data_IF_929163209081
#
_entry.id   IF_929163209081
#
_cell.length_a   1.000
_cell.length_b   1.000
_cell.length_c   1.000
_cell.angle_alpha   90.00
_cell.angle_beta   90.00
_cell.angle_gamma   90.00
#
_symmetry.space_group_name_H-M   'P 1'
#
loop_
_entity.id
_entity.type
_entity.pdbx_description
1 polymer ?
#
# COMPACT_ATOMS: atom_id res chain seq x y z
N UNK A 1 -10.81 -43.00 -8.22
CA UNK A 1 -11.19 -42.35 -6.52
C UNK A 1 -10.65 -41.15 -6.67
N UNK A 2 -11.57 -40.13 -7.33
CA UNK A 2 -10.99 -38.57 -7.45
C UNK A 2 -11.44 -38.20 -5.30
N UNK A 3 -9.69 -37.34 -5.57
CA UNK A 3 -10.09 -36.78 -3.85
C UNK A 3 -9.05 -35.39 -4.20
N UNK A 4 -9.74 -34.51 -4.95
CA UNK A 4 -9.31 -33.00 -4.95
C UNK A 4 -10.44 -32.13 -4.70
N UNK A 5 -10.88 -31.69 -3.57
CA UNK A 5 -11.68 -30.66 -2.71
C UNK A 5 -10.95 -30.88 -1.75
N UNK A 6 -9.36 -29.93 -2.00
CA UNK A 6 -8.99 -29.52 -0.85
C UNK A 6 -9.69 -28.00 -0.28
N UNK A 7 -10.39 -27.97 1.23
CA UNK A 7 -10.56 -27.05 1.93
C UNK A 7 -11.61 -25.78 1.29
N UNK A 8 -13.05 -26.19 1.69
CA UNK A 8 -13.76 -24.94 1.59
C UNK A 8 -13.08 -23.74 1.98
N UNK A 9 -12.96 -22.48 1.13
CA UNK A 9 -12.42 -21.44 2.58
C UNK A 9 -14.09 -21.08 2.91
N UNK A 10 -13.81 -21.52 4.00
CA UNK A 10 -14.96 -20.92 5.25
C UNK A 10 -15.26 -19.39 5.38
N UNK A 11 -14.41 -18.65 4.48
CA UNK A 11 -14.56 -17.16 5.18
C UNK A 11 -15.57 -16.40 3.84
N UNK A 12 -15.53 -17.34 2.49
CA UNK A 12 -16.23 -16.82 1.74
C UNK A 12 -17.83 -17.29 1.96
N UNK A 13 -18.43 -16.56 2.25
CA UNK A 13 -20.43 -16.61 2.64
C UNK A 13 -21.11 -16.32 1.85
N UNK A 14 -21.76 -16.95 0.84
CA UNK A 14 -22.77 -16.69 0.03
C UNK A 14 -24.10 -16.48 0.82
N UNK A 15 -25.20 -15.29 0.91
CA UNK A 15 -26.31 -15.33 1.05
C UNK A 15 -27.28 -15.12 0.24
N UNK A 16 -28.89 -15.74 0.87
CA UNK A 16 -29.88 -16.06 0.16
C UNK A 16 -29.99 -15.63 -0.63
N UNK A 17 -29.92 -13.66 -0.20
CA UNK A 17 -30.17 -13.01 -1.34
C UNK A 17 -29.58 -12.84 -2.28
N UNK A 18 -28.01 -13.22 -2.71
CA UNK A 18 -26.70 -13.39 -3.37
C UNK A 18 -25.75 -12.58 -3.16
N UNK A 19 -25.67 -12.00 -1.74
CA UNK A 19 -24.73 -11.15 -1.47
C UNK A 19 -23.80 -12.22 -0.86
N UNK A 20 -22.06 -11.50 -1.12
CA UNK A 20 -21.03 -12.09 -0.70
C UNK A 20 -20.60 -11.57 0.71
N UNK A 21 -20.37 -12.36 1.72
CA UNK A 21 -19.99 -11.89 3.02
C UNK A 21 -18.17 -12.37 3.40
N UNK A 22 -17.43 -11.97 3.27
CA UNK A 22 -15.97 -12.45 3.12
C UNK A 22 -15.39 -12.33 4.52
N UNK A 23 -15.27 -13.34 5.13
CA UNK A 23 -14.59 -13.04 7.19
C UNK A 23 -13.29 -12.83 6.83
N UNK A 24 -12.28 -12.37 7.90
CA UNK A 24 -10.94 -12.74 7.82
C UNK A 24 -10.24 -12.27 6.54
N UNK A 25 -10.68 -11.01 6.08
CA UNK A 25 -10.27 -11.09 4.83
C UNK A 25 -8.74 -10.53 4.87
N UNK A 26 -7.93 -10.85 3.78
CA UNK A 26 -6.81 -10.84 3.54
C UNK A 26 -6.14 -9.85 2.29
N UNK A 27 -4.57 -9.45 2.67
CA UNK A 27 -4.78 -8.49 1.33
C UNK A 27 -4.78 -9.30 -0.37
N UNK A 28 -4.37 -10.60 0.11
CA UNK A 28 -5.20 -11.68 -1.60
C UNK A 28 -6.52 -11.01 -1.73
N UNK A 29 -7.47 -10.47 -0.81
CA UNK A 29 -8.51 -10.35 -1.75
C UNK A 29 -8.88 -9.14 -1.96
N UNK A 30 -8.03 -8.39 -2.35
CA UNK A 30 -7.76 -6.64 -3.09
C UNK A 30 -8.05 -6.91 -4.11
N UNK A 31 -8.66 -6.57 -5.15
CA UNK A 31 -8.95 -7.25 -6.18
C UNK A 31 -10.32 -6.03 -6.98
N UNK A 32 -10.63 -6.71 -8.22
CA UNK A 32 -12.22 -6.58 -9.26
C UNK A 32 -12.52 -7.66 -9.01
N UNK A 33 -13.83 -7.24 -8.36
CA UNK A 33 -14.75 -8.37 -8.41
C UNK A 33 -16.09 -8.67 -9.13
N UNK A 34 -16.78 -9.46 -9.44
CA UNK A 34 -17.85 -9.80 -10.16
C UNK A 34 -18.66 -10.88 -9.92
N UNK A 35 -20.59 -9.67 -9.55
CA UNK A 35 -21.41 -11.04 -9.51
C UNK A 35 -21.33 -11.53 -10.77
N UNK A 36 -21.35 -13.17 -11.16
CA UNK A 36 -21.98 -13.82 -11.90
C UNK A 36 -23.66 -15.12 -11.71
N UNK A 37 -24.36 -14.75 -12.43
CA UNK A 37 -25.53 -15.18 -12.42
C UNK A 37 -25.78 -16.35 -13.36
N UNK A 38 -26.38 -17.58 -13.47
CA UNK A 38 -26.94 -18.42 -14.32
C UNK A 38 -28.36 -18.54 -14.37
N UNK A 39 -29.10 -19.13 -15.53
CA UNK A 39 -30.64 -19.53 -15.11
C UNK A 39 -30.28 -20.94 -15.43
N UNK A 40 -31.32 -22.10 -15.33
CA UNK A 40 -31.42 -22.90 -15.96
C UNK A 40 -31.28 -23.78 -16.97
N UNK A 41 -31.31 -22.47 -18.07
CA UNK A 41 -30.76 -22.73 -19.38
C UNK A 41 -29.36 -22.26 -19.83
N UNK A 42 -28.60 -22.11 -19.06
CA UNK A 42 -27.56 -21.76 -18.88
C UNK A 42 -26.94 -20.26 -19.50
N UNK A 43 -27.84 -19.43 -19.13
CA UNK A 43 -27.55 -18.20 -19.75
C UNK A 43 -27.31 -17.40 -18.73
N UNK A 44 -26.32 -16.97 -18.50
CA UNK A 44 -25.36 -15.95 -17.82
C UNK A 44 -25.15 -14.55 -17.92
N UNK A 45 -25.91 -14.03 -16.90
CA UNK A 45 -25.26 -12.44 -16.53
C UNK A 45 -24.68 -12.13 -15.52
N UNK A 46 -23.73 -11.11 -15.93
CA UNK A 46 -22.57 -9.91 -15.49
C UNK A 46 -23.47 -8.98 -14.96
N UNK A 47 -22.88 -8.79 -13.51
CA UNK A 47 -23.46 -7.38 -12.88
C UNK A 47 -21.48 -6.51 -13.37
N UNK A 48 -21.41 -5.45 -13.13
CA UNK A 48 -20.72 -4.53 -12.97
C UNK A 48 -19.42 -4.78 -12.12
N UNK A 49 -17.97 -4.84 -12.62
CA UNK A 49 -17.16 -5.49 -11.80
C UNK A 49 -17.08 -3.97 -10.63
N UNK A 50 -16.82 -4.35 -9.54
CA UNK A 50 -16.76 -3.64 -8.14
C UNK A 50 -14.93 -3.42 -7.61
N UNK A 51 -14.38 -2.67 -7.51
CA UNK A 51 -13.06 -3.49 -6.76
C UNK A 51 -13.04 -2.63 -5.09
N UNK A 52 -12.82 -4.17 -4.75
CA UNK A 52 -12.17 -4.20 -3.10
C UNK A 52 -10.97 -3.69 -3.02
N UNK A 53 -10.73 -2.79 -1.65
CA UNK A 53 -9.61 -2.39 -1.61
C UNK A 53 -9.67 -2.80 -0.01
N UNK A 54 -8.98 -3.84 0.37
CA UNK A 54 -8.32 -4.19 1.71
C UNK A 54 -7.09 -2.89 1.94
N UNK A 55 -7.53 -2.75 3.21
CA UNK A 55 -6.56 -1.24 3.97
C UNK A 55 -5.62 -2.57 4.97
N UNK A 56 -4.31 -1.98 4.79
CA UNK A 56 -3.41 -2.56 5.41
C UNK A 56 -2.62 -0.93 5.75
N UNK A 57 -2.07 -1.00 7.56
CA UNK A 57 -1.63 0.08 8.19
C UNK A 57 -0.45 0.04 8.10
N UNK A 58 0.65 1.27 6.81
CA UNK A 58 1.73 1.39 6.89
C UNK A 58 2.88 1.24 8.25
N UNK A 59 3.87 1.03 8.49
CA UNK A 59 4.80 1.54 9.55
C UNK A 59 4.61 3.20 9.58
N UNK A 60 5.15 3.34 10.91
CA UNK A 60 5.16 4.87 11.32
C UNK A 60 6.52 5.97 10.53
N UNK A 61 6.77 6.64 9.94
CA UNK A 61 7.47 7.12 9.07
C UNK A 61 8.70 7.37 9.38
N UNK A 62 10.07 7.12 8.97
CA UNK A 62 11.13 7.36 9.66
C UNK A 62 12.24 7.70 8.53
N UNK A 63 13.63 8.49 9.15
CA UNK A 63 14.26 9.36 8.79
C UNK A 63 15.51 8.28 8.00
N UNK A 64 16.11 8.98 6.90
CA UNK A 64 17.14 8.34 6.46
C UNK A 64 18.73 9.53 6.16
N UNK A 65 19.48 9.28 6.65
CA UNK A 65 20.52 10.26 6.57
C UNK A 65 21.46 9.34 5.83
N UNK A 66 21.64 10.18 4.71
CA UNK A 66 23.10 9.58 3.61
C UNK A 66 22.87 7.65 3.76
N UNK A 67 21.30 7.37 3.31
CA UNK A 67 20.98 5.94 3.54
C UNK A 67 20.57 5.18 4.55
N UNK A 68 21.34 5.65 5.96
CA UNK A 68 21.75 5.21 7.25
C UNK A 68 20.38 5.82 7.89
N UNK A 69 19.41 4.86 8.79
CA UNK A 69 18.22 4.99 9.42
C UNK A 69 18.87 5.94 10.41
N UNK A 70 18.01 7.05 11.11
CA UNK A 70 18.49 7.64 12.04
C UNK A 70 17.57 7.21 13.22
N UNK A 71 18.44 6.90 14.21
CA UNK A 71 17.73 6.14 15.69
C UNK A 71 16.63 7.22 16.37
N UNK A 72 15.58 6.74 16.82
CA UNK A 72 14.56 7.84 17.55
C UNK A 72 14.79 8.53 18.03
N UNK A 73 16.23 8.03 19.27
CA UNK A 73 16.25 9.30 19.80
C UNK A 73 17.19 10.15 19.66
N UNK A 74 17.84 9.92 18.60
CA UNK A 74 18.49 11.07 17.91
C UNK A 74 17.86 12.58 17.44
N UNK A 75 17.49 13.39 18.18
CA UNK A 75 17.20 14.36 17.84
C UNK A 75 18.46 15.69 16.82
N UNK A 76 19.91 15.18 16.91
CA UNK A 76 20.76 16.39 16.73
C UNK A 76 21.27 16.03 15.53
N UNK A 77 21.71 16.35 14.18
CA UNK A 77 22.22 15.96 13.17
C UNK A 77 23.23 17.30 12.97
N UNK A 78 24.81 16.78 13.36
CA UNK A 78 25.58 17.59 12.90
C UNK A 78 26.14 17.95 11.61
N UNK A 79 25.84 19.32 10.90
CA UNK A 79 26.18 19.12 9.35
C UNK A 79 26.96 19.84 8.92
N UNK A 80 27.90 20.07 8.38
CA UNK A 80 29.40 20.97 7.67
C UNK A 80 28.73 22.48 7.17
N UNK A 81 29.47 23.40 7.29
CA UNK A 81 28.97 24.36 6.58
C UNK A 81 29.72 24.01 5.43
N UNK A 82 28.57 24.54 4.06
CA UNK A 82 29.24 23.80 2.87
C UNK A 82 28.44 22.51 2.12
N UNK A 83 28.20 21.14 2.98
CA UNK A 83 28.26 20.04 2.77
C UNK A 83 26.62 20.20 2.59
N UNK A 84 26.00 19.39 1.38
CA UNK A 84 25.09 18.46 1.01
C UNK A 84 24.61 17.47 1.89
N UNK A 85 23.51 17.38 2.19
CA UNK A 85 22.87 16.55 3.40
C UNK A 85 21.67 15.58 2.64
N UNK A 86 21.73 14.67 2.41
CA UNK A 86 20.55 13.68 1.64
C UNK A 86 19.79 13.01 2.94
N UNK A 87 18.69 13.57 2.81
CA UNK A 87 17.70 13.30 4.04
C UNK A 87 16.42 12.18 2.95
N UNK A 88 15.75 11.33 3.58
CA UNK A 88 14.82 10.42 2.89
C UNK A 88 13.68 10.21 4.19
N UNK A 89 12.46 10.60 3.63
CA UNK A 89 11.55 9.89 4.58
C UNK A 89 11.02 8.31 4.07
N UNK A 90 10.47 7.60 4.92
CA UNK A 90 10.68 5.98 4.47
C UNK A 90 9.48 5.91 5.01
N UNK A 91 8.64 5.32 5.07
CA UNK A 91 7.65 4.05 5.59
C UNK A 91 7.34 3.25 4.63
N UNK A 92 7.25 1.92 5.30
CA UNK A 92 6.99 0.91 5.00
C UNK A 92 5.63 -0.20 4.62
N UNK A 93 5.38 -0.77 3.91
CA UNK A 93 4.38 -1.19 3.62
C UNK A 93 2.77 -0.36 3.39
N UNK A 94 1.64 -0.51 3.95
CA UNK A 94 0.46 0.11 3.46
C UNK A 94 -0.42 -0.32 2.22
N UNK A 95 -1.40 -0.29 2.19
CA UNK A 95 -2.54 -0.14 1.15
C UNK A 95 -3.54 0.68 1.67
N UNK A 96 -3.85 1.35 0.54
CA UNK A 96 -2.90 1.97 -0.58
C UNK A 96 -1.19 2.36 0.09
N UNK A 97 -0.71 2.51 -1.29
CA UNK A 97 0.71 3.31 -0.21
C UNK A 97 0.50 4.33 0.36
N UNK A 98 1.66 4.92 1.61
CA UNK A 98 1.09 6.38 2.19
C UNK A 98 1.76 6.94 0.99
N UNK A 99 0.81 8.67 1.18
CA UNK A 99 1.57 9.84 1.17
C UNK A 99 2.71 10.22 2.17
N UNK A 100 3.69 10.90 1.49
CA UNK A 100 4.74 11.62 2.10
C UNK A 100 5.00 12.87 2.09
N UNK A 101 5.02 13.66 2.86
CA UNK A 101 5.09 14.64 3.04
C UNK A 101 6.23 15.72 3.71
N UNK A 102 7.11 16.66 3.09
CA UNK A 102 7.93 17.21 3.86
C UNK A 102 7.92 18.41 4.42
N UNK A 103 8.08 19.17 5.67
CA UNK A 103 7.75 20.40 6.55
C UNK A 103 9.09 20.57 6.98
N UNK A 104 9.84 21.56 6.68
CA UNK A 104 11.00 22.17 7.49
C UNK A 104 10.40 23.56 8.49
N UNK A 105 10.59 23.56 9.18
CA UNK A 105 10.67 24.30 10.71
C UNK A 105 11.62 24.94 10.82
N UNK A 106 11.80 26.23 10.63
CA UNK A 106 12.97 27.13 10.73
C UNK A 106 13.04 27.51 12.22
N UNK A 107 13.37 26.95 13.65
CA UNK A 107 13.17 27.72 14.50
C UNK A 107 14.02 29.23 14.53
N UNK A 108 12.85 30.25 14.80
CA UNK A 108 13.34 31.54 15.01
C UNK A 108 14.42 32.29 16.26
N UNK A 109 14.03 31.13 16.89
CA UNK A 109 15.34 31.49 18.50
C UNK A 109 16.98 30.35 18.52
N UNK A 110 17.13 29.95 17.36
CA UNK A 110 18.03 28.75 17.19
C UNK A 110 19.49 29.38 17.01
N UNK A 111 19.31 30.06 15.94
CA UNK A 111 20.54 31.03 15.55
C UNK A 111 19.98 32.27 14.54
N UNK A 112 20.61 33.97 15.03
CA UNK A 112 20.49 34.75 14.22
C UNK A 112 21.15 34.62 12.76
N UNK A 113 21.74 33.96 12.54
CA UNK A 113 22.59 33.50 11.04
C UNK A 113 21.93 31.95 10.60
N UNK A 114 20.76 31.59 11.31
CA UNK A 114 20.27 30.60 10.27
C UNK A 114 19.29 31.28 8.95
N UNK A 115 20.11 30.92 8.18
CA UNK A 115 19.12 31.96 7.45
C UNK A 115 17.92 30.49 6.33
N UNK A 116 16.87 31.36 5.92
CA UNK A 116 15.58 30.43 5.47
C UNK A 116 16.11 29.58 4.47
N UNK A 117 16.12 28.25 4.88
CA UNK A 117 16.38 27.58 3.46
C UNK A 117 14.99 27.72 2.53
N UNK A 118 15.50 28.49 0.95
CA UNK A 118 14.62 28.60 0.32
C UNK A 118 13.65 27.25 -0.16
N UNK A 119 12.76 27.25 -0.96
CA UNK A 119 11.88 25.81 -0.99
C UNK A 119 12.79 25.41 -2.72
N UNK A 120 13.45 25.71 -3.50
CA UNK A 120 14.53 26.08 -4.14
C UNK A 120 15.89 25.27 -4.05
N UNK A 121 16.01 25.43 -2.99
CA UNK A 121 17.32 24.48 -2.78
C UNK A 121 16.84 22.97 -2.06
N UNK A 122 15.80 22.89 -2.38
CA UNK A 122 15.08 21.30 -1.67
C UNK A 122 15.09 20.50 -2.91
N UNK A 123 15.92 20.17 -3.57
CA UNK A 123 15.13 19.05 -4.16
C UNK A 123 14.77 17.67 -3.89
N UNK A 124 13.42 17.72 -4.20
CA UNK A 124 12.48 16.18 -3.77
C UNK A 124 12.57 15.32 -4.89
N UNK A 125 12.95 14.13 -4.37
CA UNK A 125 13.30 13.10 -5.26
C UNK A 125 12.33 12.13 -4.93
N UNK A 126 11.33 11.06 -5.28
CA UNK A 126 10.70 10.38 -4.93
C UNK A 126 11.44 8.57 -5.22
N UNK A 127 12.04 7.98 -4.19
CA UNK A 127 12.75 7.14 -4.14
C UNK A 127 11.74 5.67 -4.27
N UNK A 128 12.05 5.22 -5.99
CA UNK A 128 11.28 4.34 -6.25
C UNK A 128 12.00 2.72 -5.71
N UNK A 129 11.49 2.22 -4.83
CA UNK A 129 11.43 0.86 -4.33
C UNK A 129 10.75 0.01 -5.57
N UNK A 130 11.74 -0.52 -6.78
CA UNK A 130 10.65 -1.78 -7.98
C UNK A 130 11.27 -2.91 -6.93
N UNK A 131 10.06 -3.71 -7.04
CA UNK A 131 9.65 -5.14 -6.54
C UNK A 131 8.47 -5.33 -7.22
N UNK A 132 9.09 -5.78 -8.98
CA UNK A 132 8.40 -6.90 -9.66
C UNK A 132 6.98 -7.51 -9.83
N UNK A 133 6.28 -7.54 -10.36
CA UNK A 133 4.61 -7.68 -10.63
C UNK A 133 5.33 -9.26 -11.23
N UNK A 134 4.48 -10.64 -10.03
CA UNK A 134 3.75 -11.80 -10.30
C UNK A 134 3.07 -11.88 -11.15
N UNK A 135 3.01 -12.18 -12.45
CA UNK A 135 1.91 -12.54 -13.55
C UNK A 135 1.69 -14.32 -13.34
N UNK A 136 0.41 -14.49 -12.88
CA UNK A 136 0.08 -15.41 -12.78
C UNK A 136 -1.63 -15.31 -13.60
N UNK A 137 -1.58 -16.29 -14.67
CA UNK A 137 -2.96 -16.62 -15.61
C UNK A 137 -3.23 -17.79 -15.44
N UNK A 138 -4.53 -18.64 -15.67
CA UNK A 138 -5.30 -19.48 -15.72
C UNK A 138 -5.55 -20.41 -14.31
N UNK A 139 -6.90 -20.54 -14.00
CA UNK A 139 -7.99 -21.47 -15.16
C UNK A 139 -9.30 -21.79 -14.90
N UNK A 140 -10.17 -21.54 -15.54
CA UNK A 140 -12.12 -21.62 -15.28
C UNK A 140 -12.65 -22.87 -14.14
N UNK A 141 -13.33 -22.38 -13.61
CA UNK A 141 -14.37 -22.94 -13.29
C UNK A 141 -15.17 -21.82 -12.90
N UNK A 142 -16.71 -22.15 -12.74
CA UNK A 142 -17.87 -20.84 -12.42
C UNK A 142 -17.60 -20.72 -10.58
N UNK A 143 -17.37 -19.35 -10.14
CA UNK A 143 -17.47 -18.69 -8.70
C UNK A 143 -17.39 -17.22 -8.94
N UNK A 144 -17.95 -15.89 -8.62
CA UNK A 144 -17.61 -15.19 -8.06
C UNK A 144 -15.88 -14.66 -8.61
N UNK A 145 -15.60 -14.17 -9.55
CA UNK A 145 -14.69 -13.89 -10.24
C UNK A 145 -13.42 -12.64 -9.67
N UNK A 146 -12.83 -13.11 -8.78
CA UNK A 146 -11.43 -12.13 -8.77
C UNK A 146 -10.52 -11.91 -10.24
#
# INVERSE_FOLDING_TARGET
>A
MDRTTRVTDYRFIKEANGALTITNVMLEDDGKWQCEAENTRQYTLNARPVKLVVLDRPKPPYLLIDSRRLDAGNIFVPVKENSELNLACVSEGGNPKPTLTWEVLLSPGVDRHAQKVSVEDMELEEIKNEKVSLNKQKINKKYIKK
#
